data_IF_045747827823
#
_entry.id   IF_045747827823
#
_cell.length_a   1.000
_cell.length_b   1.000
_cell.length_c   1.000
_cell.angle_alpha   90.00
_cell.angle_beta   90.00
_cell.angle_gamma   90.00
#
_symmetry.space_group_name_H-M   'P 1'
#
loop_
_entity.id
_entity.type
_entity.pdbx_description
1 polymer ?
#
# COMPACT_ATOMS: atom_id res chain seq x y z
N UNK A 1 -12.94 9.87 -3.27
CA UNK A 1 -12.00 8.90 -2.51
C UNK A 1 -10.79 9.75 -1.35
N UNK A 2 -9.83 8.83 -0.99
CA UNK A 2 -8.63 8.98 -0.62
C UNK A 2 -7.71 8.23 -0.39
N UNK A 3 -6.15 8.62 -0.77
CA UNK A 3 -5.20 7.50 -0.79
C UNK A 3 -4.31 8.14 0.20
N UNK A 4 -3.79 7.72 1.73
CA UNK A 4 -2.85 8.03 1.76
C UNK A 4 -1.13 7.62 1.70
N UNK A 5 -0.21 8.52 1.20
CA UNK A 5 1.22 7.62 1.44
C UNK A 5 2.36 8.89 2.08
N UNK A 6 3.02 7.36 2.44
CA UNK A 6 3.89 8.45 3.21
C UNK A 6 5.33 7.77 3.03
N UNK A 7 6.28 8.34 3.33
CA UNK A 7 7.87 7.55 2.77
C UNK A 7 8.29 7.02 4.34
N UNK A 8 8.17 5.35 4.32
CA UNK A 8 8.76 4.77 5.39
C UNK A 8 10.70 5.07 4.96
N UNK A 9 11.50 5.00 6.08
CA UNK A 9 12.57 5.13 6.59
C UNK A 9 13.52 3.58 7.04
N UNK A 10 12.41 3.14 7.78
CA UNK A 10 12.18 2.03 8.62
C UNK A 10 12.66 0.98 7.71
N UNK A 11 12.28 -0.82 8.55
CA UNK A 11 12.24 -1.87 7.41
C UNK A 11 11.03 -2.00 7.06
N UNK A 12 10.69 -1.95 5.54
CA UNK A 12 9.85 -2.26 5.45
C UNK A 12 9.45 -3.87 4.73
N UNK A 13 8.68 -4.71 4.93
CA UNK A 13 8.60 -6.03 4.67
C UNK A 13 8.73 -6.16 3.09
N UNK A 14 9.39 -7.13 2.87
CA UNK A 14 9.74 -7.28 0.85
C UNK A 14 9.90 -6.37 0.77
N UNK A 15 10.76 -5.24 0.54
CA UNK A 15 11.48 -4.18 -0.12
C UNK A 15 13.20 -4.38 0.87
N UNK A 16 13.75 -3.85 -0.30
CA UNK A 16 15.64 -3.76 -0.13
C UNK A 16 16.28 -2.07 0.18
N UNK A 17 15.20 -1.07 -0.34
CA UNK A 17 15.41 0.18 -0.66
C UNK A 17 15.22 1.11 0.83
N UNK A 18 15.31 2.06 1.01
CA UNK A 18 14.89 2.97 1.76
C UNK A 18 15.15 4.23 1.23
N UNK A 19 14.68 5.49 1.09
CA UNK A 19 12.84 5.22 1.70
C UNK A 19 12.15 4.17 0.76
N UNK A 20 11.45 3.46 1.03
CA UNK A 20 10.21 2.93 0.42
C UNK A 20 9.01 3.81 0.12
N UNK A 21 8.54 4.53 -0.36
CA UNK A 21 7.12 4.79 -0.53
C UNK A 21 5.83 3.52 0.16
N UNK A 22 5.38 4.06 0.67
CA UNK A 22 4.14 2.92 1.94
C UNK A 22 2.63 3.89 1.33
N UNK A 23 1.67 2.61 1.06
CA UNK A 23 0.34 3.13 0.89
C UNK A 23 0.00 3.24 2.30
N UNK A 24 -0.66 4.18 3.15
CA UNK A 24 -1.11 4.18 4.25
C UNK A 24 -2.61 3.70 4.32
N UNK A 25 -3.42 3.71 3.27
CA UNK A 25 -4.74 3.39 3.31
C UNK A 25 -5.24 3.92 2.05
N UNK A 26 -6.21 3.51 1.65
CA UNK A 26 -6.93 3.90 0.47
C UNK A 26 -8.17 3.30 1.05
N UNK A 27 -9.25 4.28 0.23
CA UNK A 27 -10.63 4.58 0.58
C UNK A 27 -11.55 5.01 -0.52
N UNK A 28 -12.30 4.01 -1.38
CA UNK A 28 -13.45 4.53 -2.55
C UNK A 28 -14.89 4.50 -2.02
N UNK A 29 -15.71 5.24 -2.13
CA UNK A 29 -17.11 5.32 -1.50
C UNK A 29 -17.89 4.22 -2.71
N UNK A 30 -18.27 3.55 -1.77
CA UNK A 30 -19.22 1.86 -2.94
C UNK A 30 -20.17 2.59 -3.95
N UNK A 31 -20.34 3.28 -4.50
CA UNK A 31 -21.04 3.76 -5.61
C UNK A 31 -20.62 3.77 -6.52
N UNK A 32 -18.94 4.38 -6.21
CA UNK A 32 -17.90 4.74 -7.21
C UNK A 32 -16.81 3.62 -7.50
N UNK A 33 -16.80 2.74 -6.75
CA UNK A 33 -15.87 1.53 -6.82
C UNK A 33 -16.13 0.52 -7.96
N UNK A 34 -15.04 0.18 -8.86
CA UNK A 34 -14.75 -0.44 -9.79
C UNK A 34 -14.98 0.21 -11.23
N UNK A 35 -14.58 1.88 -11.43
CA UNK A 35 -14.55 2.77 -12.41
C UNK A 35 -12.94 3.32 -12.17
N UNK A 36 -11.98 2.36 -11.86
CA UNK A 36 -10.84 2.86 -12.17
C UNK A 36 -10.31 4.04 -11.30
N UNK A 37 -10.94 4.63 -10.59
CA UNK A 37 -10.59 5.45 -9.27
C UNK A 37 -9.27 5.24 -8.25
N UNK A 38 -10.05 4.22 -8.01
CA UNK A 38 -8.73 3.34 -6.61
C UNK A 38 -6.99 3.01 -7.59
N UNK A 39 -7.74 2.61 -8.44
CA UNK A 39 -6.02 2.62 -9.31
C UNK A 39 -5.39 4.05 -10.07
N UNK A 40 -6.02 4.67 -10.02
CA UNK A 40 -5.44 6.53 -10.11
C UNK A 40 -4.96 6.87 -8.85
N UNK A 41 -5.94 6.64 -7.68
CA UNK A 41 -5.11 6.76 -6.79
C UNK A 41 -3.89 6.41 -6.28
N UNK A 42 -3.56 4.88 -6.34
CA UNK A 42 -2.50 4.41 -6.72
C UNK A 42 -1.14 4.36 -7.58
N UNK A 43 -1.69 5.22 -8.64
CA UNK A 43 -0.37 5.65 -9.58
C UNK A 43 -0.30 6.79 -9.04
N UNK A 44 -0.90 7.65 -8.90
CA UNK A 44 -0.62 9.04 -8.06
C UNK A 44 0.34 8.95 -7.27
N UNK A 45 0.59 7.92 -6.26
CA UNK A 45 1.20 7.86 -4.85
C UNK A 45 2.51 7.13 -5.48
N UNK A 46 2.89 6.27 -6.22
CA UNK A 46 3.74 6.17 -7.00
C UNK A 46 4.23 7.12 -7.51
N UNK A 47 4.04 7.83 -7.99
CA UNK A 47 4.47 9.15 -9.20
C UNK A 47 5.16 9.81 -8.26
N UNK A 48 4.33 9.87 -7.15
CA UNK A 48 4.83 10.95 -6.16
C UNK A 48 5.96 10.35 -5.24
N UNK A 49 6.06 9.13 -5.24
CA UNK A 49 6.94 8.31 -3.71
C UNK A 49 8.42 8.49 -5.07
N UNK A 50 8.10 7.69 -6.18
CA UNK A 50 9.22 8.27 -7.24
C UNK A 50 10.22 9.79 -7.51
N UNK A 51 8.87 10.69 -7.09
CA UNK A 51 9.67 12.02 -7.38
C UNK A 51 10.27 12.15 -5.59
N UNK A 52 10.10 11.62 -4.74
CA UNK A 52 10.56 11.49 -3.31
C UNK A 52 11.72 10.22 -3.54
N UNK A 53 12.18 10.25 -4.84
CA UNK A 53 13.53 8.92 -4.76
C UNK A 53 13.21 7.79 -3.94
N UNK A 54 12.10 7.17 -4.32
CA UNK A 54 11.94 5.76 -3.57
C UNK A 54 11.65 4.87 -4.94
N UNK A 55 12.76 3.83 -5.08
CA UNK A 55 12.54 2.30 -5.76
C UNK A 55 11.93 1.72 -5.63
N UNK A 56 10.91 1.67 -4.68
CA UNK A 56 9.91 0.81 -4.00
C UNK A 56 8.99 1.04 -3.12
N UNK A 57 7.61 0.36 -3.60
CA UNK A 57 6.40 1.05 -3.36
C UNK A 57 6.01 -0.32 -2.33
N UNK A 58 5.13 -0.36 -1.12
CA UNK A 58 4.62 -0.95 -0.41
C UNK A 58 3.33 -0.48 0.62
N UNK A 59 2.36 -1.40 0.70
CA UNK A 59 1.22 -1.55 1.47
C UNK A 59 1.11 -2.93 2.31
N UNK A 60 0.13 -2.85 3.24
CA UNK A 60 -0.03 -3.85 4.01
C UNK A 60 -2.12 -4.00 3.97
N UNK A 61 -2.34 -5.51 4.68
CA UNK A 61 -3.62 -5.44 4.69
C UNK A 61 -3.70 -5.87 5.85
N UNK A 62 -5.22 -6.11 6.23
CA UNK A 62 -5.40 -7.07 7.00
C UNK A 62 -5.80 -8.08 6.48
N UNK A 63 -5.48 -9.72 7.27
CA UNK A 63 -5.46 -11.12 7.01
C UNK A 63 -6.54 -11.03 6.41
N UNK A 64 -7.99 -10.47 6.80
CA UNK A 64 -9.46 -11.27 6.23
C UNK A 64 -9.81 -10.23 5.34
N UNK A 65 -9.21 -9.34 5.10
CA UNK A 65 -9.70 -8.56 4.38
C UNK A 65 -9.20 -8.42 2.09
N UNK A 66 -10.17 -9.55 2.09
CA UNK A 66 -10.24 -10.19 0.72
C UNK A 66 -10.02 -9.00 -0.07
N UNK A 67 -11.21 -8.37 -0.07
CA UNK A 67 -11.37 -7.32 -0.94
C UNK A 67 -9.92 -6.35 -1.52
N UNK A 68 -9.64 -5.75 0.11
CA UNK A 68 -8.24 -5.26 -0.62
C UNK A 68 -7.32 -6.20 -0.62
N UNK A 69 -6.76 -7.35 -0.41
CA UNK A 69 -5.92 -8.28 -1.30
C UNK A 69 -6.14 -7.96 -2.66
N UNK A 70 -7.30 -8.57 -3.32
CA UNK A 70 -7.56 -8.51 -4.55
C UNK A 70 -7.77 -7.17 -5.30
N UNK A 71 -7.36 -6.05 -4.72
CA UNK A 71 -7.34 -4.71 -4.76
C UNK A 71 -5.94 -4.96 -5.16
N UNK A 72 -5.15 -4.39 -4.33
CA UNK A 72 -3.59 -4.93 -4.69
C UNK A 72 -3.24 -5.72 -5.45
N UNK A 73 -3.28 -6.88 -5.43
CA UNK A 73 -2.81 -7.77 -6.61
C UNK A 73 -3.46 -6.90 -8.33
N UNK A 74 -4.52 -6.61 -8.53
CA UNK A 74 -4.97 -5.89 -9.86
C UNK A 74 -3.90 -4.70 -10.37
N UNK A 75 -3.90 -4.03 -8.98
CA UNK A 75 -3.02 -3.20 -9.51
C UNK A 75 -1.47 -2.52 -9.34
N UNK A 76 -0.67 -4.05 -8.99
CA UNK A 76 -0.03 -4.59 -9.56
C UNK A 76 0.76 -4.86 -7.95
N UNK A 77 0.81 -4.72 -7.01
CA UNK A 77 1.06 -4.89 -5.87
C UNK A 77 1.46 -6.70 -6.30
N UNK A 78 2.80 -7.00 -5.18
CA UNK A 78 2.65 -8.92 -4.98
C UNK A 78 2.76 -9.07 -3.58
N UNK A 79 2.27 -10.17 -3.06
CA UNK A 79 2.63 -10.65 -1.34
C UNK A 79 3.43 -11.21 -1.75
N UNK A 80 4.09 -10.36 -0.49
CA UNK A 80 5.73 -10.87 0.05
C UNK A 80 5.69 -11.40 1.04
N UNK A 81 4.55 -11.21 2.18
CA UNK A 81 4.44 -12.37 3.59
C UNK A 81 3.37 -12.02 3.96
N UNK A 82 3.12 -12.82 5.31
CA UNK A 82 1.84 -13.25 6.01
C UNK A 82 2.58 -12.71 7.42
N UNK A 83 2.00 -11.82 8.05
CA UNK A 83 2.58 -11.12 9.64
C UNK A 83 1.35 -11.49 10.19
N UNK A 84 2.22 -12.23 11.77
CA UNK A 84 1.25 -12.58 13.11
C UNK A 84 2.05 -11.31 13.92
N UNK A 85 1.32 -10.33 14.42
CA UNK A 85 1.68 -9.54 15.06
C UNK A 85 1.32 -9.70 16.77
N UNK A 86 3.03 -9.32 17.80
CA UNK A 86 2.63 -9.62 19.22
C UNK A 86 3.10 -8.70 19.35
N UNK A 87 2.17 -7.71 20.58
CA UNK A 87 2.51 -6.77 21.24
C UNK A 87 2.47 -7.57 22.82
N UNK A 88 3.79 -6.29 23.73
CA UNK A 88 3.36 -7.12 25.53
C UNK A 88 3.56 -5.84 26.15
N UNK A 89 2.90 -5.52 27.17
CA UNK A 89 3.20 -4.35 28.00
C UNK A 89 4.63 -4.70 29.14
N UNK A 90 5.30 -4.29 29.30
CA UNK A 90 6.57 -4.47 29.97
C UNK A 90 5.82 -4.22 31.80
#
# INVERSE_FOLDING_TARGET
GFAHCQLRFDYVEGTDTSPAGYLEGIYVMEEYRKRGIGKELVTYCEEWSRQKGCTEFASDIELDNVDSFNFHLKVGFKEVNRLICFAKKL
#
